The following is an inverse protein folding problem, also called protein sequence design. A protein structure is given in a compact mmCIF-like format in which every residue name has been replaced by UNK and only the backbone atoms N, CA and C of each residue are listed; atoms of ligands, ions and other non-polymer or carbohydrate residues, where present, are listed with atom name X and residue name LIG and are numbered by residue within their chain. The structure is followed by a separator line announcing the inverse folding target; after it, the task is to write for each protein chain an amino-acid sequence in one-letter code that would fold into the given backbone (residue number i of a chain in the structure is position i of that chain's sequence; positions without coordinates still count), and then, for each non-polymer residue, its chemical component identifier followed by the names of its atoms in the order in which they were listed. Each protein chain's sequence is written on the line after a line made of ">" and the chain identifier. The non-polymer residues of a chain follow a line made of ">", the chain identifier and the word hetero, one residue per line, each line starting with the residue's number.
data_IF_547233536092
#
_entry.id   IF_547233536092
#
_cell.length_a   1.000
_cell.length_b   1.000
_cell.length_c   1.000
_cell.angle_alpha   90.00
_cell.angle_beta   90.00
_cell.angle_gamma   90.00
#
_symmetry.space_group_name_H-M   'P 1'
#
loop_
_entity.id
_entity.type
_entity.pdbx_description
1 polymer ?
#
# COMPACT_ATOMS: atom_id res chain seq x y z
N UNK A 1 3.36 24.55 1.68
CA UNK A 1 3.58 24.30 2.84
C UNK A 1 2.44 25.02 4.08
N UNK A 2 2.53 26.44 3.74
CA UNK A 2 1.42 26.55 5.06
C UNK A 2 0.15 26.79 4.94
N UNK A 3 -0.12 26.65 3.59
CA UNK A 3 -2.09 26.15 3.45
C UNK A 3 -2.18 25.00 4.22
N UNK A 4 -1.57 24.22 3.88
CA UNK A 4 -1.46 22.96 4.34
C UNK A 4 -0.93 22.61 5.80
N UNK A 5 -0.18 23.05 6.67
CA UNK A 5 -0.02 22.98 7.93
C UNK A 5 -1.51 23.97 8.30
N UNK A 6 -1.88 25.10 7.92
CA UNK A 6 -3.20 25.69 8.35
C UNK A 6 -4.38 24.74 8.43
N UNK A 7 -4.42 23.77 6.99
CA UNK A 7 -5.67 22.79 7.42
C UNK A 7 -5.48 21.44 8.49
N UNK A 8 -4.32 20.92 8.55
CA UNK A 8 -3.89 20.32 9.81
C UNK A 8 -4.17 20.75 11.12
N UNK A 9 -3.96 22.29 11.36
CA UNK A 9 -4.02 22.60 12.28
C UNK A 9 -5.07 23.04 12.23
N UNK A 10 -6.54 23.21 11.19
CA UNK A 10 -7.92 23.86 12.08
C UNK A 10 -8.87 23.11 12.40
N UNK A 11 -8.98 23.82 14.10
CA UNK A 11 -9.54 23.15 15.12
C UNK A 11 -10.48 23.90 15.04
N UNK A 12 -11.49 23.93 13.98
CA UNK A 12 -12.57 24.24 13.87
C UNK A 12 -13.47 23.25 14.69
N UNK A 13 -13.05 22.31 14.62
CA UNK A 13 -13.75 20.69 15.07
C UNK A 13 -13.55 20.22 16.47
N UNK A 14 -12.55 20.72 16.99
CA UNK A 14 -11.73 20.24 18.31
C UNK A 14 -12.29 21.19 19.55
N UNK A 15 -12.44 20.55 20.65
CA UNK A 15 -12.57 20.61 21.67
C UNK A 15 -11.53 21.43 22.54
N UNK A 16 -11.19 22.89 22.68
CA UNK A 16 -10.53 23.49 23.47
C UNK A 16 -9.76 23.34 24.75
N UNK A 17 -9.25 22.00 25.04
CA UNK A 17 -8.97 21.33 26.66
C UNK A 17 -7.42 21.31 26.84
N UNK A 18 -7.51 20.06 26.19
CA UNK A 18 -6.04 20.13 26.62
C UNK A 18 -5.22 19.46 24.71
N UNK A 19 -3.82 20.19 24.72
CA UNK A 19 -3.14 19.97 23.86
C UNK A 19 -2.18 18.80 23.78
N UNK A 20 -0.95 17.94 23.20
CA UNK A 20 -0.74 16.82 23.22
C UNK A 20 0.79 17.07 24.20
N UNK A 21 1.33 18.36 23.67
CA UNK A 21 2.38 18.84 24.42
C UNK A 21 2.03 19.18 25.92
N UNK A 22 1.08 19.50 26.29
CA UNK A 22 0.15 19.66 28.31
C UNK A 22 0.46 18.27 29.03
N UNK A 23 -0.04 17.46 27.86
CA UNK A 23 0.15 16.05 28.62
C UNK A 23 1.17 15.32 29.07
N UNK A 24 2.01 16.03 28.67
CA UNK A 24 3.45 15.93 29.38
C UNK A 24 3.99 14.41 28.97
N UNK A 25 3.20 13.50 27.65
CA UNK A 25 3.63 12.00 26.91
C UNK A 25 5.24 12.43 26.67
N UNK A 26 5.65 11.44 27.35
CA UNK A 26 7.48 11.33 26.70
C UNK A 26 7.17 10.24 26.22
N UNK A 27 6.19 9.34 26.15
CA UNK A 27 6.77 7.62 24.97
C UNK A 27 5.87 7.70 24.16
N UNK A 28 5.31 7.10 23.13
CA UNK A 28 4.29 6.70 22.47
C UNK A 28 4.58 5.61 21.89
N UNK A 29 3.70 4.45 22.09
CA UNK A 29 4.31 2.99 21.37
C UNK A 29 2.60 2.38 20.77
N UNK A 30 3.09 2.29 19.51
CA UNK A 30 2.49 2.46 18.37
C UNK A 30 2.04 1.04 17.52
N UNK A 31 1.11 -0.18 18.56
CA UNK A 31 0.50 -1.60 17.62
C UNK A 31 -0.04 -1.13 16.15
N UNK A 32 0.16 -2.04 15.30
CA UNK A 32 -0.25 -2.18 14.17
C UNK A 32 0.27 -0.77 13.03
N UNK A 33 1.98 -0.62 13.92
CA UNK A 33 1.83 0.65 12.69
C UNK A 33 2.11 0.93 11.61
N UNK A 34 1.69 -0.42 10.88
CA UNK A 34 1.60 -0.42 9.47
C UNK A 34 0.48 0.46 9.24
N UNK A 35 -0.55 0.44 9.83
CA UNK A 35 -1.88 1.71 9.31
C UNK A 35 -0.83 3.21 8.94
N UNK A 36 0.17 3.22 9.76
CA UNK A 36 0.67 4.85 9.56
C UNK A 36 2.05 5.05 8.44
N UNK A 37 1.72 4.06 7.79
CA UNK A 37 2.82 3.80 6.40
C UNK A 37 2.86 4.52 5.65
N UNK A 38 1.47 5.62 5.49
CA UNK A 38 0.70 6.57 4.13
C UNK A 38 1.38 8.11 4.56
N UNK A 39 2.18 8.08 4.69
CA UNK A 39 3.33 9.63 5.44
C UNK A 39 3.17 10.24 3.67
N UNK A 40 3.17 11.67 3.99
CA UNK A 40 3.53 12.68 3.15
C UNK A 40 4.96 12.68 2.55
N UNK A 41 5.48 12.29 0.83
CA UNK A 41 6.06 12.03 0.65
C UNK A 41 6.84 13.30 -0.65
N UNK A 42 7.36 13.69 -0.58
CA UNK A 42 7.83 14.70 -1.42
C UNK A 42 8.81 14.05 -2.62
N UNK A 43 8.91 13.84 -3.88
CA UNK A 43 9.65 13.03 -4.82
C UNK A 43 9.66 14.10 -6.24
N UNK A 44 10.21 13.75 -7.23
CA UNK A 44 10.31 13.97 -8.76
C UNK A 44 10.07 13.26 -9.53
N UNK A 45 9.53 11.47 -8.43
CA UNK A 45 9.62 10.32 -9.48
C UNK A 45 8.39 9.65 -9.47
N UNK A 46 6.97 11.00 -9.80
CA UNK A 46 5.55 10.69 -9.52
C UNK A 46 5.03 9.53 -10.30
N UNK A 47 5.61 9.01 -11.52
CA UNK A 47 5.38 8.47 -12.73
C UNK A 47 6.14 6.80 -12.60
N UNK A 48 6.15 7.04 -10.77
CA UNK A 48 7.23 5.63 -10.94
C UNK A 48 6.34 4.61 -10.25
N UNK A 49 5.59 3.58 -10.23
CA UNK A 49 4.63 2.51 -9.28
C UNK A 49 5.09 2.73 -8.27
N UNK A 50 4.00 2.44 -7.47
CA UNK A 50 4.81 1.91 -5.77
C UNK A 50 4.92 3.33 -4.54
N UNK A 51 4.75 4.37 -5.34
CA UNK A 51 5.02 5.58 -4.19
C UNK A 51 3.50 6.03 -4.05
N UNK A 52 2.90 6.03 -3.00
CA UNK A 52 1.69 6.85 -2.85
C UNK A 52 2.09 8.10 -2.69
N UNK A 53 0.37 8.55 -3.47
CA UNK A 53 0.18 9.65 -3.95
C UNK A 53 -0.49 10.94 -3.11
N UNK A 54 -0.94 9.77 -2.25
CA UNK A 54 -2.42 10.41 -1.37
C UNK A 54 -1.69 10.10 0.11
N UNK A 55 -1.87 11.56 0.57
CA UNK A 55 -1.54 11.62 1.79
C UNK A 55 -2.09 11.20 3.20
N UNK A 56 -2.15 10.61 4.35
CA UNK A 56 -2.93 10.06 5.46
C UNK A 56 -2.61 11.10 6.34
N UNK A 57 -3.71 12.02 6.50
CA UNK A 57 -3.87 12.87 7.85
C UNK A 57 -3.67 12.30 9.08
N UNK A 58 -3.64 11.48 9.18
CA UNK A 58 -3.28 10.70 10.57
C UNK A 58 -1.74 10.69 10.50
N UNK A 59 -1.10 9.84 9.61
CA UNK A 59 0.07 9.61 9.44
C UNK A 59 1.03 10.91 10.05
N UNK A 60 0.60 12.40 8.98
CA UNK A 60 1.27 13.26 9.19
C UNK A 60 1.07 13.84 10.89
N UNK A 61 0.60 13.45 10.96
CA UNK A 61 -0.18 13.66 12.85
C UNK A 61 0.67 12.83 13.85
N UNK A 62 0.62 11.93 13.54
CA UNK A 62 1.74 10.78 13.80
C UNK A 62 3.15 11.58 13.79
N UNK A 63 3.71 11.65 12.48
CA UNK A 63 4.94 12.07 12.31
C UNK A 63 4.90 13.21 12.91
N UNK A 64 4.07 14.50 13.31
CA UNK A 64 4.61 15.26 13.73
C UNK A 64 5.07 15.28 15.44
N UNK A 65 4.10 14.32 15.66
CA UNK A 65 4.22 13.66 17.36
C UNK A 65 5.35 12.89 17.84
N UNK A 66 5.76 12.31 17.17
CA UNK A 66 7.30 11.57 16.84
C UNK A 66 8.53 12.41 16.57
N UNK A 67 8.05 13.40 15.58
CA UNK A 67 9.21 14.11 15.91
C UNK A 67 9.34 14.92 16.98
N UNK A 68 8.05 15.43 17.55
CA UNK A 68 8.37 16.82 18.72
C UNK A 68 8.93 15.13 20.24
N UNK A 69 8.65 14.53 20.32
CA UNK A 69 9.03 13.14 21.05
C UNK A 69 10.83 13.34 20.71
N UNK A 70 11.08 13.08 19.75
CA UNK A 70 12.11 12.94 19.33
C UNK A 70 13.51 14.08 19.96
N UNK A 71 12.86 15.59 20.12
CA UNK A 71 13.47 16.42 20.23
C UNK A 71 13.98 16.28 21.67
N UNK A 72 12.40 15.75 22.28
CA UNK A 72 12.38 15.72 23.95
C UNK A 72 13.52 14.79 24.42
N UNK A 73 13.01 13.65 24.06
CA UNK A 73 13.94 12.44 24.22
C UNK A 73 15.44 11.73 23.60
N UNK A 74 15.73 12.53 22.76
CA UNK A 74 17.08 12.39 21.27
C UNK A 74 16.74 11.04 20.80
N UNK A 75 15.50 10.76 20.38
CA UNK A 75 14.99 9.72 19.26
C UNK A 75 14.65 8.34 20.10
N UNK A 76 14.65 8.54 21.61
CA UNK A 76 13.81 7.43 22.05
C UNK A 76 12.20 7.45 22.35
N UNK A 77 11.67 8.34 21.84
CA UNK A 77 9.78 8.34 22.67
C UNK A 77 9.12 7.90 22.24
N UNK A 78 9.55 6.91 20.38
CA UNK A 78 8.64 6.66 20.06
C UNK A 78 9.06 4.65 19.29
N UNK A 79 8.21 3.78 19.76
CA UNK A 79 8.25 2.34 19.59
C UNK A 79 6.81 2.29 19.21
N UNK A 80 7.40 1.48 17.14
CA UNK A 80 6.65 0.85 16.75
C UNK A 80 6.45 -0.86 16.73
N UNK A 81 5.20 -1.08 17.15
CA UNK A 81 4.70 -2.82 16.69
C UNK A 81 4.14 -3.28 15.64
N UNK A 82 4.44 -4.29 14.86
CA UNK A 82 3.85 -4.55 13.86
C UNK A 82 4.30 -6.18 13.44
N UNK A 83 3.44 -7.13 12.84
CA UNK A 83 3.64 -8.42 12.25
C UNK A 83 3.31 -8.07 10.76
N UNK A 84 3.31 -7.36 10.03
CA UNK A 84 4.03 -6.70 8.64
C UNK A 84 4.73 -5.24 8.56
N UNK A 85 6.22 -5.07 9.08
CA UNK A 85 6.74 -4.40 8.88
C UNK A 85 7.00 -3.54 7.92
N UNK A 86 7.08 -4.09 6.42
CA UNK A 86 6.70 -3.80 5.06
C UNK A 86 5.95 -5.24 4.02
N UNK A 87 5.04 -4.43 3.62
CA UNK A 87 4.04 -5.16 3.09
C UNK A 87 4.02 -5.18 1.41
N UNK A 88 4.33 -4.41 0.49
CA UNK A 88 5.36 -4.33 -0.42
C UNK A 88 5.73 -3.15 -1.53
N UNK A 89 6.31 -2.46 -0.46
CA UNK A 89 6.50 -1.11 -1.27
C UNK A 89 8.06 0.11 -0.60
N UNK A 90 9.27 -0.40 -1.49
CA UNK A 90 10.51 0.51 -0.71
C UNK A 90 9.95 2.06 -0.17
N UNK A 91 8.60 2.72 -0.31
CA UNK A 91 7.85 3.35 0.24
C UNK A 91 8.36 3.51 1.54
N UNK A 92 7.84 2.26 1.99
CA UNK A 92 7.31 2.15 3.30
C UNK A 92 8.10 1.73 4.34
N UNK A 93 9.30 1.18 3.98
CA UNK A 93 10.62 1.06 4.20
C UNK A 93 11.01 2.61 4.97
N UNK A 94 11.35 3.23 3.95
CA UNK A 94 11.51 4.78 3.85
C UNK A 94 10.88 5.47 4.85
N UNK A 95 9.64 5.10 5.11
CA UNK A 95 8.58 6.27 6.04
C UNK A 95 8.81 5.50 7.34
N UNK A 96 9.04 4.05 7.79
CA UNK A 96 9.46 4.02 8.81
C UNK A 96 10.95 4.14 9.31
N UNK A 97 11.49 4.41 8.60
CA UNK A 97 12.75 5.00 8.66
C UNK A 97 12.62 6.77 8.75
N UNK A 98 11.88 7.39 8.53
CA UNK A 98 11.63 8.43 9.28
C UNK A 98 10.94 8.62 10.11
N UNK A 99 10.13 8.07 10.84
CA UNK A 99 9.28 7.92 11.51
C UNK A 99 10.44 7.58 12.69
N UNK A 100 11.42 6.53 12.80
CA UNK A 100 11.95 5.92 13.87
C UNK A 100 13.60 6.27 13.71
N UNK A 101 14.11 6.52 12.52
CA UNK A 101 15.61 6.99 12.35
C UNK A 101 15.28 8.35 11.75
N UNK A 102 15.55 9.31 11.76
CA UNK A 102 15.16 10.47 11.00
C UNK A 102 16.37 11.18 11.17
N UNK A 103 16.96 11.73 12.63
CA UNK A 103 18.39 12.15 12.29
C UNK A 103 19.34 11.40 11.54
N UNK A 104 19.25 9.89 12.08
CA UNK A 104 20.21 9.16 11.08
C UNK A 104 20.26 9.42 9.62
N UNK A 105 18.99 9.44 9.24
CA UNK A 105 19.08 9.71 7.48
C UNK A 105 19.30 11.20 7.59
N UNK A 106 18.61 12.00 8.11
CA UNK A 106 19.73 13.61 8.01
C UNK A 106 21.07 13.42 8.01
N UNK A 107 21.96 12.39 8.99
CA UNK A 107 23.00 12.55 8.92
C UNK A 107 23.97 11.79 7.65
N UNK A 108 23.34 11.32 7.31
CA UNK A 108 23.41 10.50 5.86
C UNK A 108 23.39 11.38 4.79
N UNK A 109 22.73 12.15 4.72
CA UNK A 109 21.89 13.37 3.69
C UNK A 109 21.41 12.37 2.65
N UNK A 110 19.90 11.57 3.43
CA UNK A 110 19.28 10.50 3.06
C UNK A 110 17.48 10.76 3.51
N UNK A 111 17.69 12.21 3.90
CA UNK A 111 16.10 12.51 4.32
C UNK A 111 15.44 12.97 3.52
N UNK A 112 16.06 12.37 1.77
CA UNK A 112 14.92 13.41 0.76
C UNK A 112 14.62 11.83 0.31
N UNK A 113 13.60 11.45 -0.34
CA UNK A 113 13.25 9.99 -0.71
C UNK A 113 14.38 9.80 -1.96
N UNK A 114 14.53 11.31 -2.83
CA UNK A 114 14.60 10.91 -4.04
C UNK A 114 16.35 10.55 -4.11
N UNK A 115 16.87 10.81 -2.78
CA UNK A 115 18.24 10.81 -2.58
C UNK A 115 18.35 9.06 -2.18
N UNK A 116 17.37 8.88 -1.08
CA UNK A 116 17.58 7.66 -0.34
C UNK A 116 17.47 6.85 -1.35
N UNK A 117 16.48 6.52 -2.63
CA UNK A 117 15.64 6.13 -3.78
C UNK A 117 17.22 5.66 -4.48
N UNK A 118 17.99 6.60 -4.80
CA UNK A 118 19.13 6.43 -5.94
C UNK A 118 19.80 5.70 -5.29
N UNK A 119 20.66 5.34 -3.74
CA UNK A 119 21.24 4.87 -2.95
C UNK A 119 20.86 3.38 -3.20
N UNK A 120 19.81 3.07 -2.83
CA UNK A 120 18.98 1.57 -2.38
C UNK A 120 18.00 1.23 -3.17
N UNK A 121 17.57 1.97 -4.55
CA UNK A 121 16.43 1.34 -5.18
C UNK A 121 17.17 1.47 -6.64
N UNK A 122 16.06 0.17 -7.16
CA UNK A 122 16.76 -0.24 -8.59
C UNK A 122 15.24 0.09 -8.69
N UNK A 123 14.89 1.27 -9.91
CA UNK A 123 13.82 0.92 -10.98
C UNK A 123 13.62 0.30 -12.33
N UNK A 124 12.69 -0.77 -12.65
CA UNK A 124 12.45 -1.74 -13.67
C UNK A 124 11.28 -1.15 -14.52
N UNK A 125 11.45 -1.53 -15.83
CA UNK A 125 10.57 -0.69 -16.61
C UNK A 125 9.88 -2.52 -17.02
N UNK A 126 8.92 -2.77 -16.96
CA UNK A 126 8.03 -4.21 -17.13
C UNK A 126 6.56 -3.62 -18.05
N UNK A 127 6.75 -4.74 -19.36
CA UNK A 127 5.93 -4.65 -20.21
C UNK A 127 4.18 -5.12 -19.14
N UNK A 128 3.58 -4.64 -18.52
CA UNK A 128 2.41 -5.41 -18.08
C UNK A 128 1.10 -5.35 -18.93
N UNK A 129 0.47 -6.19 -18.99
CA UNK A 129 -0.67 -6.18 -19.24
C UNK A 129 -1.71 -5.32 -18.70
N UNK A 130 -2.61 -4.49 -19.58
CA UNK A 130 -3.47 -3.65 -18.92
C UNK A 130 -4.73 -4.02 -18.12
N UNK A 131 -5.42 -3.78 -17.67
CA UNK A 131 -6.40 -3.97 -16.63
C UNK A 131 -7.66 -4.68 -18.01
N UNK A 132 -8.00 -4.18 -18.37
CA UNK A 132 -8.88 -4.87 -19.31
C UNK A 132 -8.26 -6.13 -20.39
N UNK A 133 -6.97 -6.58 -20.60
CA UNK A 133 -6.38 -7.98 -20.65
C UNK A 133 -6.10 -8.18 -22.30
N UNK A 134 -6.36 -6.63 -22.92
CA UNK A 134 -6.06 -6.16 -24.39
C UNK A 134 -5.49 -5.83 -24.90
N UNK A 135 -3.89 -4.70 -24.36
CA UNK A 135 -2.93 -4.18 -24.56
C UNK A 135 -1.63 -4.21 -23.93
N UNK A 136 -0.82 -3.84 -23.57
CA UNK A 136 0.52 -3.49 -23.14
C UNK A 136 0.91 -2.42 -22.57
N UNK A 137 1.15 -2.34 -21.51
CA UNK A 137 1.54 -0.25 -21.23
C UNK A 137 3.17 -0.98 -20.26
N UNK A 138 4.10 -0.60 -21.05
CA UNK A 138 5.45 0.02 -20.08
C UNK A 138 4.70 0.64 -18.48
N UNK A 139 5.76 0.05 -17.58
CA UNK A 139 5.17 0.88 -16.49
C UNK A 139 6.15 0.51 -15.53
N UNK A 140 6.99 1.93 -14.77
CA UNK A 140 7.73 1.74 -13.96
C UNK A 140 7.69 1.90 -12.99
N UNK A 141 8.83 0.59 -12.41
CA UNK A 141 7.94 0.47 -10.59
C UNK A 141 9.62 0.14 -10.38
N UNK A 142 9.34 0.47 -8.64
CA UNK A 142 10.70 0.01 -7.71
C UNK A 142 10.59 -1.82 -7.99
N UNK A 143 11.70 -1.72 -8.46
CA UNK A 143 11.31 -3.39 -8.40
C UNK A 143 12.42 -4.22 -7.19
N UNK A 144 13.57 -3.82 -7.15
CA UNK A 144 14.53 -4.27 -6.76
C UNK A 144 15.28 -3.17 -5.75
N UNK A 145 15.84 -3.76 -4.44
CA UNK A 145 16.94 -3.18 -3.56
C UNK A 145 18.78 -3.63 -4.49
N UNK A 146 19.14 -1.83 -3.84
CA UNK A 146 20.36 -2.08 -4.20
C UNK A 146 21.40 -1.51 -2.88
N UNK A 147 22.27 -2.48 -2.98
CA UNK A 147 23.46 -1.69 -1.45
C UNK A 147 22.31 -2.24 -0.46
N UNK A 148 22.18 -3.85 -0.39
CA UNK A 148 20.60 -4.40 1.05
C UNK A 148 21.27 -3.97 2.15
N UNK A 149 22.91 -4.78 1.95
CA UNK A 149 23.16 -4.77 3.48
C UNK A 149 23.54 -3.76 4.41
N UNK A 150 24.09 -2.33 3.35
CA UNK A 150 23.90 -1.39 4.03
C UNK A 150 22.82 -0.68 4.87
N UNK A 151 21.73 -0.86 3.79
CA UNK A 151 20.39 -0.38 4.00
C UNK A 151 19.99 -0.93 5.27
N UNK A 152 20.35 -2.70 5.13
CA UNK A 152 19.72 -3.82 6.55
C UNK A 152 20.86 -2.93 7.63
N UNK A 153 21.75 -2.85 7.51
CA UNK A 153 23.01 -2.37 9.02
C UNK A 153 21.97 -1.01 9.16
N UNK A 154 21.39 0.00 8.51
CA UNK A 154 21.02 0.94 8.86
C UNK A 154 20.14 0.98 9.81
N UNK A 155 19.08 0.00 9.08
CA UNK A 155 17.24 -0.34 9.43
C UNK A 155 17.13 -0.95 10.91
N UNK A 156 18.28 -1.86 10.85
CA UNK A 156 18.65 -2.64 12.17
C UNK A 156 19.02 -2.22 13.58
N UNK A 157 19.23 -0.65 13.42
CA UNK A 157 19.72 0.16 14.01
C UNK A 157 18.90 0.43 15.27
N UNK A 158 17.03 0.41 14.67
CA UNK A 158 16.05 0.62 14.86
C UNK A 158 15.15 -0.46 15.43
N UNK A 159 15.60 -1.65 14.55
CA UNK A 159 14.48 -2.90 14.24
C UNK A 159 14.75 -4.26 14.55
N UNK A 160 14.08 -4.50 15.60
CA UNK A 160 14.39 -5.70 16.10
C UNK A 160 13.10 -7.10 15.16
N UNK A 161 13.64 -7.72 14.38
CA UNK A 161 13.13 -8.61 13.94
C UNK A 161 13.22 -10.15 14.05
N UNK A 162 12.25 -10.79 14.21
CA UNK A 162 11.88 -11.86 14.39
C UNK A 162 11.08 -12.69 13.18
N UNK A 163 11.66 -13.01 12.55
CA UNK A 163 11.03 -13.92 11.51
C UNK A 163 10.38 -15.43 11.63
N UNK A 164 9.43 -16.05 11.25
CA UNK A 164 8.90 -17.69 11.35
C UNK A 164 10.07 -18.27 11.38
N UNK A 165 11.23 -18.56 10.41
CA UNK A 165 12.01 -19.37 10.37
C UNK A 165 13.10 -19.14 11.46
N UNK A 166 13.39 -18.16 12.26
CA UNK A 166 14.12 -18.07 13.37
C UNK A 166 13.34 -18.22 14.75
N UNK A 167 12.16 -18.16 14.71
CA UNK A 167 11.17 -18.96 16.11
C UNK A 167 10.94 -20.50 15.78
N UNK A 168 11.65 -21.08 15.19
CA UNK A 168 11.90 -22.66 14.99
C UNK A 168 10.24 -23.22 15.48
N UNK A 169 8.94 -22.55 15.34
CA UNK A 169 8.03 -22.57 15.91
C UNK A 169 6.92 -24.12 15.12
N UNK A 170 6.90 -25.33 15.66
CA UNK A 170 6.07 -26.25 15.27
C UNK A 170 4.96 -25.76 14.38
N UNK A 171 4.95 -25.81 13.38
CA UNK A 171 3.59 -25.04 12.50
C UNK A 171 3.89 -26.46 11.22
N UNK A 172 2.02 -26.36 11.45
CA UNK A 172 1.71 -27.00 10.12
C UNK A 172 2.04 -26.86 8.80
N UNK A 173 2.27 -27.82 7.85
CA UNK A 173 2.78 -27.84 6.44
C UNK A 173 1.43 -27.48 5.96
N UNK A 174 1.31 -26.11 5.26
CA UNK A 174 0.02 -25.43 4.44
C UNK A 174 0.61 -26.65 3.30
N UNK A 175 -0.84 -27.29 2.91
CA UNK A 175 -0.91 -28.05 1.47
C UNK A 175 -1.93 -26.98 0.20
N UNK A 176 -1.11 -25.92 -0.88
CA UNK A 176 -2.14 -25.39 -1.27
C UNK A 176 -2.43 -26.28 -2.77
N UNK A 177 -3.57 -25.93 -2.99
CA UNK A 177 -4.22 -26.65 -4.07
C UNK A 177 -4.40 -25.77 -4.81
N UNK A 178 -3.87 -25.42 -6.19
CA UNK A 178 -4.36 -25.02 -7.30
C UNK A 178 -5.22 -25.13 -8.37
N UNK A 179 -6.59 -25.00 -8.49
CA UNK A 179 -7.56 -25.36 -9.45
C UNK A 179 -8.35 -24.39 -10.45
N UNK A 180 -7.10 -24.65 -11.48
CA UNK A 180 -7.57 -23.76 -12.73
C UNK A 180 -8.97 -24.05 -13.34
N UNK A 181 -9.99 -23.35 -13.39
CA UNK A 181 -11.26 -23.32 -14.00
C UNK A 181 -11.32 -22.35 -15.40
N UNK A 182 -11.83 -23.14 -16.20
CA UNK A 182 -12.04 -22.89 -17.56
C UNK A 182 -13.50 -21.41 -17.69
N UNK A 183 -13.89 -19.92 -17.63
CA UNK A 183 -14.62 -20.17 -17.99
C UNK A 183 -15.64 -19.60 -18.82
N UNK A 184 -17.01 -20.18 -18.66
CA UNK A 184 -17.98 -20.54 -19.64
C UNK A 184 -18.05 -19.28 -20.97
N UNK A 185 -18.83 -19.63 -22.23
CA UNK A 185 -19.08 -18.83 -23.13
C UNK A 185 -19.77 -17.89 -22.72
N UNK A 186 -20.85 -17.89 -21.98
CA UNK A 186 -21.61 -16.65 -21.43
C UNK A 186 -20.38 -15.65 -20.43
N UNK A 187 -19.59 -16.02 -19.63
CA UNK A 187 -18.69 -15.42 -18.98
C UNK A 187 -17.57 -14.84 -19.87
N UNK A 188 -17.29 -15.43 -21.15
CA UNK A 188 -16.22 -14.70 -22.10
C UNK A 188 -16.52 -13.26 -22.80
N UNK A 189 -18.05 -13.84 -23.07
CA UNK A 189 -18.79 -12.75 -23.97
C UNK A 189 -19.45 -11.40 -22.42
N UNK A 190 -19.50 -11.76 -21.54
CA UNK A 190 -19.48 -10.67 -20.41
C UNK A 190 -18.31 -9.77 -20.27
N UNK A 191 -17.29 -10.61 -20.29
CA UNK A 191 -16.04 -10.06 -20.21
C UNK A 191 -15.30 -8.98 -21.62
N UNK A 192 -16.10 -9.46 -22.75
CA UNK A 192 -15.27 -9.00 -23.39
C UNK A 192 -16.46 -7.43 -24.01
N UNK A 193 -17.80 -7.39 -23.19
CA UNK A 193 -18.54 -6.13 -23.03
C UNK A 193 -18.09 -5.25 -21.69
N UNK A 194 -16.91 -5.62 -21.17
CA UNK A 194 -16.40 -4.76 -19.84
C UNK A 194 -15.07 -4.38 -20.45
N UNK A 195 -14.38 -4.97 -21.44
CA UNK A 195 -13.69 -4.20 -22.50
C UNK A 195 -14.08 -3.28 -22.99
N UNK A 196 -15.44 -3.38 -24.06
CA UNK A 196 -15.77 -2.32 -24.56
C UNK A 196 -16.66 -1.43 -23.68
N UNK A 197 -16.94 -1.37 -22.51
CA UNK A 197 -17.22 -0.60 -21.51
C UNK A 197 -15.70 0.60 -21.46
N UNK A 198 -14.96 -0.30 -21.17
CA UNK A 198 -13.44 0.59 -20.43
C UNK A 198 -12.91 0.87 -21.49
N UNK A 199 -13.28 0.58 -23.16
CA UNK A 199 -12.48 1.85 -24.01
C UNK A 199 -13.60 3.01 -24.06
N UNK A 200 -15.00 2.74 -24.00
CA UNK A 200 -15.81 3.97 -23.94
C UNK A 200 -15.37 5.17 -22.96
N UNK A 201 -14.92 4.77 -21.43
CA UNK A 201 -14.53 5.65 -20.35
C UNK A 201 -13.61 5.84 -20.50
N UNK A 202 -12.46 5.24 -21.52
CA UNK A 202 -11.15 6.27 -21.91
C UNK A 202 -11.30 7.11 -23.09
N UNK A 203 -12.10 6.69 -23.78
CA UNK A 203 -12.30 7.67 -24.82
C UNK A 203 -13.09 8.58 -24.55
N UNK A 204 -13.75 9.27 -22.94
CA UNK A 204 -14.37 10.22 -22.55
C UNK A 204 -16.03 9.99 -22.81
N UNK A 205 -16.37 9.48 -23.26
CA UNK A 205 -17.94 8.93 -23.72
C UNK A 205 -18.82 8.57 -22.63
N UNK A 206 -18.50 8.16 -21.56
CA UNK A 206 -19.57 8.38 -20.31
C UNK A 206 -19.15 9.03 -19.36
N UNK A 207 -19.79 9.70 -18.24
CA UNK A 207 -19.32 10.36 -17.04
C UNK A 207 -19.13 9.38 -16.01
N UNK A 208 -17.87 9.42 -15.10
CA UNK A 208 -17.25 8.87 -14.29
C UNK A 208 -18.29 9.02 -13.17
N UNK A 209 -19.49 9.32 -12.96
CA UNK A 209 -20.12 8.33 -12.02
C UNK A 209 -20.94 7.92 -12.33
N UNK A 210 -21.33 7.29 -13.54
CA UNK A 210 -22.05 6.84 -14.36
C UNK A 210 -21.20 5.63 -14.97
N UNK A 211 -20.19 5.24 -14.73
CA UNK A 211 -19.08 4.29 -14.69
C UNK A 211 -17.65 4.82 -14.95
N UNK A 212 -16.64 3.54 -14.23
CA UNK A 212 -15.42 4.16 -14.52
C UNK A 212 -14.40 3.25 -14.53
N UNK A 213 -13.33 2.96 -14.19
CA UNK A 213 -12.44 1.87 -14.10
C UNK A 213 -12.18 0.79 -12.93
N UNK A 214 -13.22 1.49 -11.96
CA UNK A 214 -12.82 1.22 -10.56
C UNK A 214 -14.17 0.05 -10.41
N UNK A 215 -15.20 0.07 -11.31
CA UNK A 215 -16.45 0.05 -10.88
C UNK A 215 -16.40 -1.29 -12.35
N UNK A 216 -15.66 -0.87 -13.30
CA UNK A 216 -15.22 -1.73 -14.43
C UNK A 216 -14.30 -3.15 -13.89
N UNK A 217 -13.72 -2.89 -13.14
CA UNK A 217 -12.82 -3.75 -12.56
C UNK A 217 -13.26 -4.42 -11.09
N UNK A 218 -14.25 -3.99 -10.94
CA UNK A 218 -14.86 -4.79 -9.55
C UNK A 218 -16.21 -5.78 -10.13
N UNK A 219 -16.61 -5.48 -11.28
CA UNK A 219 -17.66 -5.98 -11.92
C UNK A 219 -17.08 -7.53 -12.82
N UNK A 220 -15.62 -7.17 -12.87
CA UNK A 220 -14.60 -7.85 -13.84
C UNK A 220 -14.48 -9.20 -12.02
N UNK A 221 -14.45 -8.63 -11.30
CA UNK A 221 -13.55 -9.46 -10.37
C UNK A 221 -14.76 -10.55 -9.65
N UNK A 222 -16.13 -9.65 -9.90
CA UNK A 222 -17.69 -10.55 -9.44
C UNK A 222 -18.27 -11.74 -10.92
N UNK A 223 -17.90 -11.16 -11.89
CA UNK A 223 -17.75 -12.10 -13.02
C UNK A 223 -16.94 -13.21 -12.88
N UNK A 224 -16.09 -13.05 -12.38
CA UNK A 224 -14.53 -13.98 -12.65
C UNK A 224 -14.54 -15.01 -11.51
N UNK A 225 -15.70 -14.65 -10.19
CA UNK A 225 -16.05 -15.56 -8.91
C UNK A 225 -17.17 -16.27 -9.24
N UNK A 226 -18.36 -15.62 -9.92
CA UNK A 226 -19.54 -16.19 -10.23
C UNK A 226 -20.67 -15.09 -11.36
N UNK A 227 -20.93 -15.30 -12.11
CA UNK A 227 -21.94 -14.46 -13.04
C UNK A 227 -22.90 -14.15 -12.35
N UNK A 228 -23.30 -14.70 -11.08
CA UNK A 228 -24.80 -14.36 -10.26
C UNK A 228 -24.13 -12.91 -10.11
N UNK A 229 -23.15 -13.21 -9.22
CA UNK A 229 -22.80 -11.37 -8.72
C UNK A 229 -23.15 -10.32 -9.48
N UNK A 230 -23.38 -10.33 -10.65
CA UNK A 230 -23.78 -9.15 -11.53
C UNK A 230 -25.77 -9.32 -11.86
N UNK A 231 -25.95 -10.73 -11.91
CA UNK A 231 -26.80 -10.46 -12.44
C UNK A 231 -27.71 -12.04 -11.31
N UNK A 232 -28.11 -12.08 -10.78
CA UNK A 232 -28.94 -13.19 -9.92
C UNK A 232 -29.86 -14.19 -10.94
N UNK A 233 -30.43 -13.46 -11.66
CA UNK A 233 -31.49 -13.72 -12.81
C UNK A 233 -30.41 -14.85 -13.58
N UNK A 234 -29.36 -15.11 -13.70
CA UNK A 234 -28.14 -15.68 -14.95
C UNK A 234 -28.07 -17.42 -13.93
N UNK A 235 -28.46 -18.21 -14.74
CA UNK A 235 -27.96 -19.94 -14.62
C UNK A 235 -26.98 -20.06 -13.95
N UNK A 236 -26.65 -20.57 -13.17
CA UNK A 236 -25.45 -21.33 -12.62
C UNK A 236 -24.82 -21.91 -13.40
N UNK A 237 -23.14 -21.90 -13.30
CA UNK A 237 -22.52 -22.61 -14.35
C UNK A 237 -21.69 -23.60 -12.79
N UNK A 238 -21.46 -24.94 -13.63
CA UNK A 238 -20.84 -26.13 -12.70
C UNK A 238 -19.72 -25.65 -12.86
N UNK A 239 -18.89 -25.43 -13.69
CA UNK A 239 -17.58 -25.19 -13.38
C UNK A 239 -17.10 -23.43 -13.44
N UNK A 240 -18.39 -23.31 -12.15
CA UNK A 240 -17.64 -21.84 -11.98
C UNK A 240 -16.42 -22.29 -10.47
N UNK A 241 -16.13 -20.78 -10.32
CA UNK A 241 -14.95 -20.87 -9.43
C UNK A 241 -15.15 -21.49 -7.69
N UNK A 242 -16.73 -20.91 -7.88
CA UNK A 242 -17.50 -21.51 -6.50
C UNK A 242 -17.59 -22.26 -6.58
N UNK A 243 -18.38 -23.18 -7.25
CA UNK A 243 -18.60 -24.56 -7.57
C UNK A 243 -17.29 -25.54 -7.47
N UNK A 244 -16.54 -25.38 -7.85
CA UNK A 244 -14.95 -25.97 -7.48
C UNK A 244 -14.25 -25.86 -6.40
N UNK A 245 -14.75 -24.71 -5.68
CA UNK A 245 -14.40 -24.44 -4.44
C UNK A 245 -15.14 -24.89 -3.45
N UNK A 246 -16.39 -25.15 -3.56
CA UNK A 246 -17.72 -26.52 -2.70
C UNK A 246 -16.79 -27.63 -2.86
N UNK A 247 -16.62 -28.31 -4.05
CA UNK A 247 -16.26 -29.85 -3.94
C UNK A 247 -14.61 -30.14 -3.19
N UNK A 248 -14.21 -28.99 -2.71
CA UNK A 248 -12.79 -29.27 -2.13
C UNK A 248 -13.04 -28.67 -0.20
N UNK A 249 -14.31 -27.92 -0.05
CA UNK A 249 -14.22 -27.92 1.36
C UNK A 249 -15.02 -28.96 1.80
#
# INVERSE_FOLDING_TARGET
>A
MKQKLEKLNDQSRKDDVVTFEELGVDRLFIDESHYYKNLYLYTKMRNVGGIAQTEAQKSSDLFMKCRYLDELTGGRGTVFATGTPISNSMVELYTIQRYLQYNTLVKNNLQHFDSWASTFGETVTAVELTPEGTGYRAKTRFAKFYNLPELMAMFKEVADIKTADMLELPVPEAHFHNVAVKPSEMQKEMVASLAERAEKVRGGGVDSSVDNMLKITNDGRKLALDQRMLNDMLPDFEGSKINACVDNI
#
